data_IF_725274953730
#
_entry.id   IF_725274953730
#
_cell.length_a   1.000
_cell.length_b   1.000
_cell.length_c   1.000
_cell.angle_alpha   90.00
_cell.angle_beta   90.00
_cell.angle_gamma   90.00
#
_symmetry.space_group_name_H-M   'P 1'
#
loop_
_entity.id
_entity.type
_entity.pdbx_description
1 polymer ?
#
# COMPACT_ATOMS: atom_id res chain seq x y z
N UNK A 1 1.60 -17.50 12.71
CA UNK A 1 0.66 -17.35 11.88
C UNK A 1 0.39 -15.16 11.86
N UNK A 2 1.02 -14.85 13.07
CA UNK A 2 0.65 -13.17 13.19
C UNK A 2 1.57 -12.80 11.94
N UNK A 3 2.62 -13.39 11.38
CA UNK A 3 3.31 -12.83 10.29
C UNK A 3 2.34 -12.69 8.80
N UNK A 4 2.00 -13.65 8.91
CA UNK A 4 1.16 -13.56 7.25
C UNK A 4 -0.30 -12.94 7.15
N UNK A 5 -0.85 -12.67 8.59
CA UNK A 5 -2.24 -12.05 8.77
C UNK A 5 -1.35 -10.20 8.50
N UNK A 6 -0.10 -10.18 9.25
CA UNK A 6 -0.07 -8.62 9.27
C UNK A 6 0.28 -8.27 8.08
N UNK A 7 1.72 -8.84 7.47
CA UNK A 7 1.31 -8.52 6.03
C UNK A 7 0.68 -8.67 5.14
N UNK A 8 -0.18 -9.21 4.68
CA UNK A 8 -0.92 -9.19 3.89
C UNK A 8 -2.18 -7.72 4.56
N UNK A 9 -2.78 -7.67 5.60
CA UNK A 9 -3.33 -6.86 6.38
C UNK A 9 -2.72 -5.26 5.83
N UNK A 10 -1.59 -5.33 6.33
CA UNK A 10 -0.81 -3.84 5.73
C UNK A 10 -0.61 -4.01 4.63
N UNK A 11 -0.28 -4.75 3.82
CA UNK A 11 -0.22 -4.93 2.38
C UNK A 11 -1.54 -4.14 1.17
N UNK A 12 -2.50 -4.44 2.05
CA UNK A 12 -4.34 -4.13 1.53
C UNK A 12 -4.01 -2.51 2.04
N UNK A 13 -4.10 -2.14 3.08
CA UNK A 13 -3.95 -0.96 3.92
C UNK A 13 -2.77 -0.15 2.57
N UNK A 14 -1.78 -0.60 2.23
CA UNK A 14 -0.56 -0.22 1.79
C UNK A 14 -0.87 0.51 0.29
N UNK A 15 -1.72 -0.31 -0.32
CA UNK A 15 -1.85 -0.48 -1.41
C UNK A 15 -3.29 0.33 -1.14
N UNK A 16 -4.04 0.50 -0.60
CA UNK A 16 -4.98 1.77 -0.64
C UNK A 16 -4.67 2.92 -0.57
N UNK A 17 -3.94 3.11 0.69
CA UNK A 17 -3.09 4.37 0.63
C UNK A 17 -2.82 4.95 -0.37
N UNK A 18 -1.84 4.17 -0.59
CA UNK A 18 -1.18 4.60 -2.16
C UNK A 18 -2.07 4.77 -3.25
N UNK A 19 -3.18 4.09 -3.43
CA UNK A 19 -4.24 4.33 -4.82
C UNK A 19 -4.80 5.72 -4.27
N UNK A 20 -5.53 6.29 -3.29
CA UNK A 20 -5.91 7.10 -2.97
C UNK A 20 -4.34 8.30 -3.46
N UNK A 21 -3.35 8.56 -2.81
CA UNK A 21 -2.49 9.65 -2.85
C UNK A 21 -2.18 9.61 -4.31
N UNK A 22 -2.00 8.34 -5.56
CA UNK A 22 -2.06 8.15 -6.49
C UNK A 22 -3.22 9.29 -7.44
N UNK A 23 -4.37 9.11 -7.19
CA UNK A 23 -5.72 9.13 -7.55
C UNK A 23 -5.15 10.73 -7.31
N UNK A 24 -5.21 11.64 -6.32
CA UNK A 24 -4.91 12.91 -5.66
C UNK A 24 -4.26 13.59 -6.83
N UNK A 25 -2.94 13.35 -6.68
CA UNK A 25 -1.74 14.12 -7.27
C UNK A 25 -1.88 13.49 -8.99
N UNK A 26 -2.41 12.49 -9.60
CA UNK A 26 -3.32 12.22 -10.56
C UNK A 26 -3.71 13.38 -11.35
N UNK A 27 -4.99 13.91 -10.25
CA UNK A 27 -6.03 14.21 -10.47
C UNK A 27 -5.71 15.67 -11.01
N UNK A 28 -4.50 16.04 -10.36
CA UNK A 28 -3.95 17.57 -9.68
C UNK A 28 -2.96 17.53 -10.95
N UNK A 29 -2.33 16.78 -11.48
CA UNK A 29 -1.25 16.78 -13.00
C UNK A 29 -1.98 16.53 -13.87
N UNK A 30 -2.71 15.62 -14.17
CA UNK A 30 -3.28 15.46 -15.41
C UNK A 30 -4.76 15.09 -15.76
N UNK A 31 -5.49 15.78 -14.87
CA UNK A 31 -6.93 15.56 -14.08
C UNK A 31 -7.59 13.91 -14.15
N UNK A 32 -8.46 13.76 -14.64
CA UNK A 32 -9.28 12.49 -14.89
C UNK A 32 -8.82 11.23 -15.17
N UNK A 33 -7.23 11.60 -16.26
CA UNK A 33 -6.61 10.28 -16.90
C UNK A 33 -5.51 10.07 -16.22
N UNK A 34 -4.95 11.20 -15.51
CA UNK A 34 -3.78 11.34 -14.34
C UNK A 34 -4.11 10.66 -13.51
N UNK A 35 -5.40 10.55 -13.08
CA UNK A 35 -5.90 9.92 -11.57
C UNK A 35 -5.51 8.53 -12.09
N UNK A 36 -5.89 7.87 -13.00
CA UNK A 36 -6.08 6.48 -12.86
C UNK A 36 -4.72 6.28 -13.50
N UNK A 37 -3.29 7.38 -14.08
CA UNK A 37 -2.80 6.81 -14.45
C UNK A 37 -1.72 6.72 -12.93
N UNK A 38 -1.85 7.67 -12.55
CA UNK A 38 -1.27 8.04 -11.14
C UNK A 38 -1.71 6.26 -9.79
N UNK A 39 -3.07 6.16 -9.83
CA UNK A 39 -3.35 5.38 -8.70
C UNK A 39 -2.63 3.83 -8.95
N UNK A 40 -2.52 3.38 -9.92
CA UNK A 40 -2.27 2.02 -10.17
C UNK A 40 -0.01 1.90 -9.35
N UNK A 41 0.59 2.67 -9.99
CA UNK A 41 2.12 2.80 -9.82
C UNK A 41 1.82 3.13 -8.27
N UNK A 42 0.99 3.80 -7.35
CA UNK A 42 1.06 4.46 -5.81
C UNK A 42 0.65 3.18 -5.24
N UNK A 43 -0.42 2.75 -5.87
CA UNK A 43 -1.02 1.12 -4.93
C UNK A 43 -0.23 0.24 -4.90
N UNK A 44 0.90 0.10 -5.79
CA UNK A 44 2.07 -0.98 -6.07
C UNK A 44 3.05 -0.71 -5.01
N UNK A 45 3.34 0.42 -5.17
CA UNK A 45 4.25 0.99 -3.96
C UNK A 45 3.77 0.96 -2.89
N UNK A 46 2.78 1.58 -2.47
CA UNK A 46 2.31 1.73 -1.17
C UNK A 46 1.99 0.08 -0.68
N UNK A 47 1.39 -1.23 -1.22
CA UNK A 47 1.30 -2.46 -1.47
C UNK A 47 2.77 -2.76 -0.81
N UNK A 48 3.35 -2.54 -1.41
CA UNK A 48 4.87 -2.90 -0.95
C UNK A 48 5.32 -3.15 0.16
N UNK A 49 5.14 -1.29 0.57
CA UNK A 49 5.61 -0.61 1.50
C UNK A 49 4.73 -1.25 2.79
N UNK A 50 3.31 -1.48 2.73
CA UNK A 50 2.44 -1.91 3.81
C UNK A 50 3.13 -3.35 3.58
N UNK A 51 3.25 -4.23 2.97
CA UNK A 51 3.46 -5.52 3.51
C UNK A 51 4.75 -5.63 4.13
N UNK A 52 5.76 -5.17 3.82
CA UNK A 52 7.24 -5.25 4.42
C UNK A 52 7.08 -4.48 5.78
N UNK A 53 6.27 -3.48 5.90
CA UNK A 53 6.19 -2.97 6.91
C UNK A 53 5.39 -4.44 7.94
N UNK A 54 4.15 -5.02 7.97
CA UNK A 54 3.43 -6.01 8.12
C UNK A 54 4.08 -6.38 8.63
N UNK A 55 5.16 -7.10 7.70
CA UNK A 55 5.88 -8.42 7.98
C UNK A 55 6.78 -8.52 9.21
N UNK A 56 7.67 -7.38 8.84
CA UNK A 56 8.50 -7.12 10.01
C UNK A 56 7.96 -6.96 11.15
N UNK A 57 6.80 -6.40 11.53
CA UNK A 57 6.08 -6.54 12.97
C UNK A 57 5.71 -7.43 13.14
N UNK A 58 4.63 -8.67 12.47
CA UNK A 58 4.28 -9.25 12.94
C UNK A 58 5.62 -10.73 13.04
N UNK A 59 6.35 -10.47 12.20
CA UNK A 59 7.39 -11.79 12.53
C UNK A 59 7.78 -11.38 13.70
N UNK A 60 8.19 -10.57 14.49
CA UNK A 60 8.29 -9.59 15.92
C UNK A 60 7.37 -10.41 16.54
N UNK A 61 6.44 -10.52 16.16
CA UNK A 61 5.26 -11.07 17.49
C UNK A 61 5.07 -11.79 17.27
N UNK A 62 5.58 -12.44 15.97
CA UNK A 62 5.11 -14.43 16.34
C UNK A 62 6.55 -14.92 16.70
N UNK A 63 7.35 -14.27 17.29
CA UNK A 63 8.69 -14.57 18.02
C UNK A 63 8.77 -14.29 19.28
N UNK A 64 7.64 -13.58 20.03
CA UNK A 64 7.50 -13.65 21.28
C UNK A 64 6.99 -14.78 21.90
#
# INVERSE_FOLDING_TARGET
MFELISTLGCAAAGAVAGAVKGATMGIAVGGPVGAIAGTIPLAIVGGVTGALAGNNIGHRIDKR
#
